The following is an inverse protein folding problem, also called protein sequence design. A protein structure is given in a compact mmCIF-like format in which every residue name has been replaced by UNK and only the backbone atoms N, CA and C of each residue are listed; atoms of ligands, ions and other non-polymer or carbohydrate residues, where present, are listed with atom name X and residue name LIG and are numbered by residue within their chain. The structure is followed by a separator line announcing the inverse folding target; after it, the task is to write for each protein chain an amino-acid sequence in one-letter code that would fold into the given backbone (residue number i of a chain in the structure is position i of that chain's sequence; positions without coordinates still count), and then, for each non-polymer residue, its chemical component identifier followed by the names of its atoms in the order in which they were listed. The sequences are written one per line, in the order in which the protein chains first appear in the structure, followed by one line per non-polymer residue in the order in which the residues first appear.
data_IF_338308293179
#
_entry.id   IF_338308293179
#
_cell.length_a   1.000
_cell.length_b   1.000
_cell.length_c   1.000
_cell.angle_alpha   90.00
_cell.angle_beta   90.00
_cell.angle_gamma   90.00
#
_symmetry.space_group_name_H-M   'P 1'
#
loop_
_entity.id
_entity.type
_entity.pdbx_description
1 polymer ?
#
# COMPACT_ATOMS: atom_id res chain seq x y z
N UNK A 1 3.37 10.53 -13.69
CA UNK A 1 1.81 10.49 -14.16
C UNK A 1 2.25 8.26 -15.04
N UNK A 2 1.52 7.38 -14.64
CA UNK A 2 1.25 6.88 -15.05
C UNK A 2 -0.03 6.55 -15.91
N UNK A 3 -0.20 5.57 -17.68
CA UNK A 3 -1.26 5.87 -18.20
C UNK A 3 -1.47 4.22 -18.60
N UNK A 4 -2.51 3.43 -18.63
CA UNK A 4 -2.95 2.03 -19.36
C UNK A 4 -3.31 2.68 -20.30
N UNK A 5 -4.42 1.50 -21.04
CA UNK A 5 -4.83 1.28 -22.15
C UNK A 5 -6.18 2.79 -22.01
N UNK A 6 -6.55 3.09 -23.11
CA UNK A 6 -7.93 3.78 -23.56
C UNK A 6 -7.63 5.39 -22.62
N UNK A 7 -6.86 6.04 -22.56
CA UNK A 7 -6.32 7.21 -21.73
C UNK A 7 -6.32 7.33 -20.26
N UNK A 8 -7.01 5.99 -19.55
CA UNK A 8 -6.99 5.72 -18.24
C UNK A 8 -5.63 5.64 -17.47
N UNK A 9 -5.72 6.52 -16.45
CA UNK A 9 -4.07 6.10 -15.68
C UNK A 9 -4.30 6.73 -13.91
N UNK A 10 -2.95 6.90 -13.68
CA UNK A 10 -3.31 8.10 -12.38
C UNK A 10 -1.89 9.49 -12.69
N UNK A 11 -2.31 10.02 -12.08
CA UNK A 11 -1.16 11.05 -11.79
C UNK A 11 -1.25 11.18 -10.46
N UNK A 12 0.01 11.74 -9.20
CA UNK A 12 0.39 11.95 -8.22
C UNK A 12 0.99 13.11 -8.05
N UNK A 13 0.55 13.79 -7.25
CA UNK A 13 1.55 15.22 -6.28
C UNK A 13 2.01 14.60 -5.66
N UNK A 14 3.46 15.28 -5.78
CA UNK A 14 4.11 14.29 -4.53
C UNK A 14 4.23 15.23 -3.11
N UNK A 15 3.83 16.53 -3.16
CA UNK A 15 3.85 17.73 -2.26
C UNK A 15 2.44 17.63 -1.90
N UNK A 16 1.56 17.33 -2.74
CA UNK A 16 0.05 17.60 -2.17
C UNK A 16 -0.36 16.69 -1.58
N UNK A 17 0.49 15.46 -1.79
CA UNK A 17 0.16 13.59 -1.41
C UNK A 17 -1.61 13.18 -1.83
N UNK A 18 -1.64 13.84 -3.00
CA UNK A 18 -2.76 13.17 -3.84
C UNK A 18 -2.74 12.61 -5.04
N UNK A 19 -3.46 11.26 -5.22
CA UNK A 19 -3.43 10.91 -6.46
C UNK A 19 -4.61 11.09 -7.27
N UNK A 20 -4.77 11.40 -8.48
CA UNK A 20 -5.97 11.29 -9.45
C UNK A 20 -5.92 10.07 -10.54
N UNK A 21 -7.23 9.41 -10.23
CA UNK A 21 -7.64 8.22 -11.06
C UNK A 21 -8.66 8.97 -12.25
N UNK A 22 -7.92 8.95 -13.42
CA UNK A 22 -8.35 8.98 -14.94
C UNK A 22 -9.31 7.95 -15.70
N UNK A 23 -10.28 8.05 -16.07
CA UNK A 23 -10.44 7.21 -17.26
C UNK A 23 -10.15 8.02 -18.61
N UNK A 24 -10.20 9.20 -18.42
CA UNK A 24 -9.99 10.39 -19.76
C UNK A 24 -10.11 11.70 -19.35
N UNK A 25 -10.01 12.30 -20.12
CA UNK A 25 -10.07 14.03 -19.71
C UNK A 25 -10.83 14.73 -19.07
N UNK A 26 -12.16 14.43 -19.22
CA UNK A 26 -13.16 15.05 -18.16
C UNK A 26 -13.63 13.99 -17.10
N UNK A 27 -13.11 12.66 -17.04
CA UNK A 27 -13.56 11.82 -15.91
C UNK A 27 -12.51 11.18 -15.38
N UNK A 28 -12.21 12.30 -14.27
CA UNK A 28 -10.87 12.08 -12.66
C UNK A 28 -11.73 12.26 -12.08
N UNK A 29 -11.24 11.39 -10.36
CA UNK A 29 -11.63 11.78 -9.04
C UNK A 29 -9.81 11.91 -8.21
N UNK A 30 -10.08 12.41 -7.56
CA UNK A 30 -8.64 13.03 -6.47
C UNK A 30 -9.41 12.07 -5.22
N UNK A 31 -8.21 12.10 -4.62
CA UNK A 31 -7.88 11.44 -3.58
C UNK A 31 -6.86 11.64 -2.83
N UNK A 32 -6.84 11.60 -1.14
CA UNK A 32 -5.46 11.94 -0.28
C UNK A 32 -4.99 10.42 -0.62
N UNK A 33 -3.69 10.04 -0.81
CA UNK A 33 -2.73 9.22 -0.52
C UNK A 33 -3.05 8.13 0.97
N UNK A 34 -3.28 8.64 1.60
CA UNK A 34 -4.23 7.96 2.95
C UNK A 34 -5.39 7.21 2.98
N UNK A 35 -6.24 8.08 1.97
CA UNK A 35 -7.41 6.93 1.53
C UNK A 35 -7.58 5.80 0.66
N UNK A 36 -6.20 5.83 0.54
CA UNK A 36 -6.18 4.53 -0.75
C UNK A 36 -5.17 3.15 0.30
N UNK A 37 -6.46 2.27 -0.05
CA UNK A 37 -6.44 1.08 1.09
C UNK A 37 -5.38 -0.39 0.35
N UNK A 38 -5.50 -0.25 -0.65
CA UNK A 38 -4.68 -1.29 -1.49
C UNK A 38 -4.70 -1.10 -2.95
N UNK A 39 -3.38 -1.88 -3.81
CA UNK A 39 -3.67 -1.85 -4.91
C UNK A 39 -3.26 -3.59 -5.28
N UNK A 40 -4.10 -3.77 -6.05
CA UNK A 40 -3.97 -5.72 -6.55
C UNK A 40 -3.47 -5.24 -8.16
N UNK A 41 -3.07 -6.42 -8.75
CA UNK A 41 -2.67 -6.68 -10.21
C UNK A 41 -3.36 -8.04 -10.67
N UNK A 42 -4.01 -7.75 -11.56
CA UNK A 42 -4.75 -9.16 -12.50
C UNK A 42 -4.67 -9.20 -13.33
N UNK A 43 -4.22 -10.24 -13.66
CA UNK A 43 -4.26 -11.45 -15.13
C UNK A 43 -5.02 -12.00 -15.01
N UNK A 44 -6.43 -12.35 -16.26
CA UNK A 44 -7.15 -12.86 -17.08
C UNK A 44 -8.84 -12.87 -15.76
N UNK A 45 -8.55 -11.97 -14.32
CA UNK A 45 -9.26 -11.78 -13.23
C UNK A 45 -9.19 -13.05 -11.98
N UNK A 46 -7.55 -13.06 -12.37
CA UNK A 46 -6.65 -14.00 -11.55
C UNK A 46 -5.58 -12.50 -10.97
N UNK A 47 -5.64 -12.93 -9.42
CA UNK A 47 -4.75 -12.06 -8.52
C UNK A 47 -3.48 -12.24 -8.57
N UNK A 48 -2.54 -11.57 -9.31
CA UNK A 48 -0.55 -12.01 -9.20
C UNK A 48 0.15 -11.55 -8.13
N UNK A 49 -0.74 -10.18 -7.73
CA UNK A 49 0.08 -9.41 -6.70
C UNK A 49 -0.79 -8.45 -6.08
N UNK A 50 -0.91 -8.42 -4.74
CA UNK A 50 -1.42 -7.78 -3.63
C UNK A 50 -0.59 -6.74 -2.72
N UNK A 51 -1.04 -5.46 -2.70
CA UNK A 51 -0.09 -4.77 -0.83
C UNK A 51 -1.15 -5.21 -0.13
N UNK A 52 -0.24 -5.93 1.04
CA UNK A 52 -0.03 -6.43 2.12
C UNK A 52 -0.40 -5.06 3.36
N UNK A 53 -1.44 -5.12 3.98
CA UNK A 53 -1.70 -4.06 4.54
C UNK A 53 -2.21 -5.15 6.26
N UNK A 54 -0.83 -5.97 6.45
CA UNK A 54 -1.44 -6.71 8.17
C UNK A 54 -1.68 -5.32 8.59
N UNK A 55 -3.05 -5.21 9.42
CA UNK A 55 -3.42 -4.56 10.52
C UNK A 55 -2.60 -5.73 12.02
N UNK A 56 -2.48 -4.53 12.51
CA UNK A 56 -2.09 -4.94 14.20
C UNK A 56 -0.60 -5.61 14.23
N UNK A 57 -0.02 -4.35 14.77
CA UNK A 57 1.28 -4.32 15.53
C UNK A 57 2.33 -5.14 14.29
N UNK A 58 3.54 -4.37 14.07
CA UNK A 58 5.00 -4.65 13.39
C UNK A 58 4.94 -6.00 12.33
N UNK A 59 4.67 -5.23 11.42
CA UNK A 59 5.42 -5.88 10.05
C UNK A 59 5.42 -4.71 8.66
N UNK A 60 6.54 -4.73 8.06
CA UNK A 60 7.49 -6.08 7.45
C UNK A 60 7.15 -5.66 6.28
N UNK A 61 6.75 -4.85 5.38
CA UNK A 61 6.42 -4.93 4.21
C UNK A 61 6.94 -5.63 3.11
N UNK A 62 6.44 -6.76 2.78
CA UNK A 62 6.87 -7.70 1.75
C UNK A 62 6.48 -7.55 1.27
N UNK A 63 7.03 -7.15 -0.56
CA UNK A 63 6.18 -7.12 -2.08
C UNK A 63 6.01 -8.87 -2.05
N UNK A 64 4.54 -9.89 -1.64
CA UNK A 64 4.27 -10.76 -2.19
C UNK A 64 3.70 -10.64 -3.23
N UNK A 65 4.57 -11.27 -4.14
CA UNK A 65 3.94 -11.63 -5.77
C UNK A 65 3.32 -13.09 -5.48
N UNK A 66 1.90 -13.51 -5.31
CA UNK A 66 1.94 -15.32 -4.96
C UNK A 66 0.54 -14.85 -4.80
N UNK A 67 0.00 -15.84 -5.56
CA UNK A 67 -1.42 -16.36 -5.54
C UNK A 67 -2.05 -16.15 -3.71
N UNK A 68 -2.70 -15.37 -3.65
CA UNK A 68 -3.52 -15.09 -2.22
C UNK A 68 -4.81 -14.42 -2.45
N UNK A 69 -5.85 -15.22 -2.77
CA UNK A 69 -6.78 -15.00 -2.39
C UNK A 69 -7.22 -16.47 -2.31
N UNK A 70 -7.91 -17.44 -1.06
CA UNK A 70 -8.22 -17.10 0.47
C UNK A 70 -9.64 -17.74 0.06
N UNK A 71 -9.89 -18.10 0.03
CA UNK A 71 -11.42 -18.97 0.39
C UNK A 71 -12.27 -19.19 -0.12
N UNK A 72 -13.18 -18.86 -1.04
CA UNK A 72 -14.45 -19.24 -2.21
C UNK A 72 -13.80 -18.39 -3.37
N UNK A 73 -13.45 -19.33 -3.89
CA UNK A 73 -13.88 -19.43 -5.88
C UNK A 73 -12.78 -20.23 -6.84
N UNK A 74 -12.34 -21.53 -6.09
CA UNK A 74 -12.47 -22.38 -6.73
C UNK A 74 -13.20 -22.85 -7.23
N UNK A 75 -13.82 -22.30 -8.84
CA UNK A 75 -14.27 -23.47 -9.64
C UNK A 75 -14.75 -22.70 -10.97
N UNK A 76 -13.79 -22.91 -11.65
CA UNK A 76 -14.24 -23.17 -13.43
C UNK A 76 -12.00 -22.92 -14.30
N UNK A 77 -12.19 -24.15 -14.87
CA UNK A 77 -12.77 -25.14 -15.55
C UNK A 77 -11.93 -26.15 -15.73
N UNK A 78 -12.64 -27.12 -15.10
CA UNK A 78 -12.41 -28.79 -16.03
C UNK A 78 -13.08 -28.51 -17.13
N UNK A 79 -12.65 -27.96 -18.71
CA UNK A 79 -13.12 -28.05 -20.08
C UNK A 79 -11.86 -27.59 -20.78
N UNK A 80 -10.57 -28.09 -20.61
CA UNK A 80 -9.30 -28.02 -21.27
C UNK A 80 -9.99 -29.38 -21.83
N UNK A 81 -10.85 -29.81 -23.11
CA UNK A 81 -11.37 -30.52 -23.83
C UNK A 81 -9.70 -31.43 -24.81
N UNK A 82 -9.53 -32.10 -24.69
CA UNK A 82 -8.47 -33.24 -25.47
C UNK A 82 -8.16 -32.85 -26.66
N UNK A 83 -7.81 -32.02 -27.08
CA UNK A 83 -6.79 -31.79 -28.72
C UNK A 83 -5.02 -32.52 -28.53
N UNK A 84 -5.13 -33.56 -29.36
CA UNK A 84 -3.72 -34.14 -29.65
C UNK A 84 -3.17 -33.29 -30.18
N UNK A 85 -2.41 -32.51 -30.07
CA UNK A 85 -1.52 -31.81 -31.42
C UNK A 85 -0.53 -31.07 -30.86
N UNK A 86 0.50 -31.41 -31.35
CA UNK A 86 1.94 -30.71 -31.37
C UNK A 86 2.22 -29.16 -31.05
N UNK A 87 1.06 -29.02 -29.71
CA UNK A 87 1.04 -27.17 -29.90
C UNK A 87 2.47 -26.73 -29.17
N UNK A 88 3.16 -25.61 -29.23
CA UNK A 88 4.03 -24.66 -28.55
C UNK A 88 2.76 -24.09 -27.54
N UNK A 89 2.24 -24.60 -26.00
CA UNK A 89 1.55 -23.66 -24.98
C UNK A 89 1.84 -22.16 -25.39
N UNK A 90 1.85 -21.62 -26.17
CA UNK A 90 1.95 -19.82 -26.08
C UNK A 90 0.30 -19.77 -24.80
N UNK A 91 0.95 -19.76 -23.57
CA UNK A 91 0.29 -19.16 -22.48
C UNK A 91 -0.24 -17.44 -22.97
N UNK A 92 -1.59 -17.95 -23.40
CA UNK A 92 -2.22 -16.17 -23.76
C UNK A 92 -2.83 -15.36 -22.49
N UNK A 93 -2.81 -14.20 -22.47
CA UNK A 93 -3.26 -13.34 -21.48
C UNK A 93 -4.04 -12.69 -22.77
N UNK A 94 -5.20 -12.25 -21.87
CA UNK A 94 -6.55 -11.53 -22.53
C UNK A 94 -6.38 -10.13 -21.14
N UNK A 95 -6.16 -10.22 -20.46
CA UNK A 95 -6.31 -9.02 -19.85
C UNK A 95 -5.30 -8.54 -18.55
N UNK A 96 -4.79 -7.52 -18.46
CA UNK A 96 -3.95 -7.29 -17.23
C UNK A 96 -4.60 -6.11 -16.52
N UNK A 97 -5.22 -6.13 -15.57
CA UNK A 97 -5.51 -4.87 -14.60
C UNK A 97 -5.09 -4.80 -13.35
N UNK A 98 -5.02 -3.36 -12.98
CA UNK A 98 -4.51 -2.85 -11.85
C UNK A 98 -5.83 -2.30 -11.10
N UNK A 99 -6.44 -2.80 -10.23
CA UNK A 99 -7.49 -2.58 -8.94
C UNK A 99 -7.11 -2.29 -7.89
N UNK A 100 -7.42 -0.91 -7.31
CA UNK A 100 -7.29 -0.21 -6.33
C UNK A 100 -8.33 0.47 -5.61
N UNK A 101 -8.60 -0.14 -4.28
CA UNK A 101 -9.34 -0.11 -3.26
C UNK A 101 -9.19 1.38 -2.49
N UNK A 102 -9.83 2.64 -2.31
CA UNK A 102 -9.86 3.51 -1.77
C UNK A 102 -11.02 3.94 -0.79
N UNK A 103 -10.99 4.44 0.10
CA UNK A 103 -11.81 4.77 1.78
C UNK A 103 -12.89 5.69 0.81
N UNK A 104 -13.73 5.48 0.30
CA UNK A 104 -15.21 5.63 -0.44
C UNK A 104 -16.37 4.74 -1.01
N UNK A 105 -16.99 4.98 0.04
CA UNK A 105 -18.38 3.86 0.42
C UNK A 105 -19.24 3.80 -1.02
N UNK A 106 -19.72 5.21 -1.64
CA UNK A 106 -20.06 5.22 -3.04
C UNK A 106 -19.16 4.37 -3.97
N UNK A 107 -18.32 4.49 -4.21
CA UNK A 107 -17.16 4.06 -5.01
C UNK A 107 -15.60 3.47 -5.21
N UNK A 108 -15.80 2.74 -4.12
CA UNK A 108 -14.49 2.22 -3.91
C UNK A 108 -13.72 1.67 -4.58
N UNK A 109 -13.66 1.02 -5.56
CA UNK A 109 -13.16 0.47 -6.46
C UNK A 109 -12.96 1.05 -7.73
N UNK A 110 -11.40 0.95 -8.14
CA UNK A 110 -10.98 1.67 -9.57
C UNK A 110 -9.95 1.05 -9.77
N UNK A 111 -10.22 0.57 -11.58
CA UNK A 111 -9.72 -0.22 -12.11
C UNK A 111 -8.83 0.38 -13.01
N UNK A 112 -7.41 0.36 -13.65
CA UNK A 112 -6.52 0.87 -14.56
C UNK A 112 -6.19 -0.44 -15.74
N UNK A 113 -6.74 -0.28 -16.54
CA UNK A 113 -6.66 -1.70 -17.43
C UNK A 113 -4.81 -1.17 -18.42
N UNK A 114 -4.10 -2.33 -18.95
CA UNK A 114 -2.58 -2.20 -18.87
C UNK A 114 -2.77 -3.43 -20.34
N UNK A 115 -3.72 -4.58 -20.22
CA UNK A 115 -4.45 -4.84 -21.36
C UNK A 115 -5.43 -5.53 -21.71
N UNK A 116 -5.89 -5.16 -22.63
CA UNK A 116 -7.43 -6.07 -23.23
C UNK A 116 -7.71 -6.74 -24.94
N UNK A 117 -6.51 -7.30 -24.93
CA UNK A 117 -6.15 -8.16 -26.11
C UNK A 117 -5.69 -9.22 -25.78
N UNK A 118 -5.72 -10.26 -26.45
CA UNK A 118 -5.39 -11.71 -26.32
C UNK A 118 -3.78 -11.39 -26.88
N UNK A 119 -3.22 -12.06 -25.81
CA UNK A 119 -1.48 -11.28 -26.01
C UNK A 119 -0.69 -12.55 -25.66
N UNK A 120 -0.11 -13.41 -26.45
CA UNK A 120 1.07 -14.33 -25.62
C UNK A 120 2.12 -13.61 -24.62
N UNK A 121 2.41 -14.63 -23.30
CA UNK A 121 3.38 -13.78 -22.19
C UNK A 121 4.53 -13.47 -23.41
N UNK A 122 5.16 -13.92 -23.60
CA UNK A 122 6.16 -14.11 -24.51
C UNK A 122 6.49 -12.47 -25.28
N UNK A 123 5.56 -12.17 -25.49
CA UNK A 123 5.18 -11.25 -26.70
C UNK A 123 5.63 -9.69 -25.80
N UNK A 124 6.62 -9.06 -26.37
CA UNK A 124 7.10 -7.50 -25.85
C UNK A 124 5.58 -6.80 -25.57
N UNK A 125 4.26 -6.86 -26.36
CA UNK A 125 3.19 -6.08 -25.74
C UNK A 125 2.68 -6.62 -23.98
N UNK A 126 2.74 -7.69 -24.03
CA UNK A 126 2.67 -8.38 -22.34
C UNK A 126 4.25 -8.02 -21.65
N UNK A 127 4.61 -7.57 -22.13
CA UNK A 127 5.65 -7.08 -20.89
C UNK A 127 5.84 -5.75 -20.67
N UNK A 128 5.73 -5.41 -21.73
CA UNK A 128 5.14 -3.53 -21.75
C UNK A 128 3.96 -3.32 -20.92
N UNK A 129 3.03 -3.71 -20.67
CA UNK A 129 1.90 -3.81 -20.16
C UNK A 129 1.84 -4.60 -18.52
N UNK A 130 2.81 -5.50 -18.34
CA UNK A 130 2.65 -6.43 -17.06
C UNK A 130 3.70 -5.18 -16.34
N UNK A 131 5.01 -4.73 -17.44
CA UNK A 131 6.08 -3.52 -16.68
C UNK A 131 5.26 -2.60 -15.87
N UNK A 132 4.34 -1.94 -16.81
CA UNK A 132 3.44 -0.64 -16.56
C UNK A 132 2.72 -0.66 -15.19
N UNK A 133 2.21 -2.26 -15.51
CA UNK A 133 1.25 -2.15 -14.00
C UNK A 133 2.25 -2.30 -12.91
N UNK A 134 3.07 -3.08 -12.51
CA UNK A 134 4.14 -2.98 -11.77
C UNK A 134 5.10 -2.09 -11.27
N UNK A 135 4.97 -0.94 -12.46
CA UNK A 135 5.27 0.58 -11.82
C UNK A 135 4.06 1.39 -11.23
N UNK A 136 3.02 1.54 -12.12
CA UNK A 136 1.89 1.79 -11.13
C UNK A 136 1.56 1.16 -9.87
N UNK A 137 1.93 -0.24 -9.68
CA UNK A 137 1.88 -0.83 -8.24
C UNK A 137 2.61 -0.20 -7.33
N UNK A 138 4.03 -0.16 -7.67
CA UNK A 138 4.94 0.32 -6.91
C UNK A 138 4.71 1.88 -6.29
N UNK A 139 4.47 1.96 -7.07
CA UNK A 139 3.97 3.95 -6.73
C UNK A 139 3.03 3.85 -5.71
N UNK A 140 2.29 3.59 -5.98
CA UNK A 140 0.73 3.21 -4.90
C UNK A 140 1.23 3.02 -3.53
N UNK A 141 2.14 1.65 -3.97
CA UNK A 141 2.34 1.28 -2.31
C UNK A 141 3.74 2.34 -1.58
N UNK A 142 4.12 2.47 -2.01
CA UNK A 142 5.23 3.92 -1.90
C UNK A 142 4.02 4.73 -0.88
N UNK A 143 3.30 5.88 -1.94
CA UNK A 143 2.53 6.30 -1.68
C UNK A 143 1.13 6.12 -0.44
N UNK A 144 1.31 4.47 0.15
CA UNK A 144 0.50 3.84 0.72
C UNK A 144 1.38 3.80 2.38
N UNK A 145 2.87 3.67 1.90
CA UNK A 145 3.78 3.94 3.22
C UNK A 145 3.84 5.15 3.98
N UNK A 146 4.20 6.27 2.89
CA UNK A 146 4.19 7.98 3.28
C UNK A 146 3.34 7.99 3.87
N UNK A 147 2.15 7.40 3.48
CA UNK A 147 0.69 7.84 4.64
C UNK A 147 1.04 7.42 5.98
N UNK A 148 0.71 6.44 6.27
CA UNK A 148 0.85 5.45 7.31
C UNK A 148 2.36 5.93 8.54
N UNK A 149 3.23 6.15 7.63
CA UNK A 149 4.87 6.71 8.29
C UNK A 149 4.25 8.15 8.91
N UNK A 150 3.00 8.70 8.54
CA UNK A 150 2.63 10.08 8.96
C UNK A 150 1.88 9.43 10.53
N UNK A 151 0.92 8.36 10.24
CA UNK A 151 0.11 8.40 10.95
C UNK A 151 0.38 7.99 12.31
N UNK A 152 1.98 6.97 12.40
CA UNK A 152 3.31 6.84 13.39
C UNK A 152 3.64 8.31 13.88
N UNK A 153 4.39 9.13 13.14
CA UNK A 153 4.49 10.14 13.68
C UNK A 153 3.99 11.22 14.17
N UNK A 154 2.63 11.01 14.18
CA UNK A 154 1.42 12.10 14.58
C UNK A 154 0.82 10.87 15.94
N UNK A 155 0.84 9.95 15.90
CA UNK A 155 0.48 9.18 17.56
C UNK A 155 1.34 9.89 18.43
N UNK A 156 1.87 10.94 18.75
CA UNK A 156 2.05 11.37 19.98
C UNK A 156 0.88 12.71 20.73
N UNK A 157 -0.71 12.67 19.67
CA UNK A 157 -1.55 13.52 20.17
C UNK A 157 -2.51 13.00 20.69
N UNK A 158 -2.76 12.36 21.78
CA UNK A 158 -3.35 12.79 23.03
C UNK A 158 -4.99 11.76 22.33
N UNK A 159 -4.95 10.19 22.62
CA UNK A 159 -5.70 9.32 23.17
C UNK A 159 -5.63 8.55 24.03
N UNK A 160 -5.05 9.11 25.00
CA UNK A 160 -5.62 7.95 26.54
C UNK A 160 -6.15 9.16 27.31
N UNK A 161 -7.45 9.40 27.57
CA UNK A 161 -8.07 9.91 28.30
C UNK A 161 -8.75 8.28 29.68
N UNK A 162 -7.80 8.02 30.06
CA UNK A 162 -8.04 6.97 31.35
C UNK A 162 -8.48 7.85 32.64
N UNK A 163 -9.83 7.83 32.90
CA UNK A 163 -10.09 8.67 34.04
C UNK A 163 -9.51 9.12 35.08
N UNK A 164 -9.91 10.38 35.84
CA UNK A 164 -9.91 11.36 36.58
C UNK A 164 -8.58 11.87 36.12
N UNK A 165 -8.20 13.54 36.70
CA UNK A 165 -7.23 14.28 37.08
C UNK A 165 -6.62 14.32 38.01
N UNK A 166 -5.12 14.30 37.64
CA UNK A 166 -3.65 14.28 38.65
C UNK A 166 -3.02 15.84 38.13
N UNK A 167 -2.06 16.51 39.35
CA UNK A 167 -2.04 17.73 38.93
C UNK A 167 -0.60 18.18 38.08
N UNK A 168 -1.05 19.20 37.60
CA UNK A 168 -0.42 20.11 36.30
C UNK A 168 1.38 19.81 36.27
N UNK A 169 1.99 19.56 37.51
CA UNK A 169 3.18 19.23 37.89
C UNK A 169 4.29 18.51 37.04
N UNK A 170 3.04 17.24 37.13
CA UNK A 170 3.82 15.73 36.15
C UNK A 170 3.82 15.87 34.78
N UNK A 171 3.66 17.13 33.98
CA UNK A 171 3.35 17.47 32.02
C UNK A 171 5.17 17.70 32.08
N UNK A 172 5.66 18.62 33.22
CA UNK A 172 7.05 18.88 32.61
C UNK A 172 7.81 17.78 32.65
N UNK A 173 7.91 16.76 34.17
CA UNK A 173 9.00 15.92 34.29
C UNK A 173 8.94 14.82 33.16
N UNK A 174 7.80 14.58 32.46
CA UNK A 174 7.72 13.60 31.70
C UNK A 174 8.00 13.99 30.53
N UNK A 175 8.45 15.50 30.06
CA UNK A 175 8.53 15.73 28.78
C UNK A 175 9.81 15.95 28.77
N UNK A 176 10.58 15.90 30.07
CA UNK A 176 12.29 15.57 30.30
C UNK A 176 12.44 14.20 30.21
N UNK A 177 11.70 13.52 30.54
CA UNK A 177 12.41 12.19 30.41
C UNK A 177 11.96 11.57 29.29
N UNK A 178 11.02 12.19 28.07
CA UNK A 178 11.28 12.01 26.95
C UNK A 178 12.45 12.49 26.11
N UNK A 179 13.07 13.14 26.07
CA UNK A 179 14.67 14.29 26.07
C UNK A 179 15.27 13.39 26.29
N UNK A 180 15.22 12.58 27.24
CA UNK A 180 16.36 11.59 27.67
C UNK A 180 16.40 10.39 26.55
N UNK A 181 14.89 9.88 26.57
CA UNK A 181 15.04 9.14 25.86
C UNK A 181 15.66 8.98 24.60
N UNK A 182 15.43 9.98 23.93
CA UNK A 182 15.81 10.58 22.77
C UNK A 182 17.39 10.47 22.71
N UNK A 183 17.62 11.40 23.62
CA UNK A 183 19.19 11.16 23.62
C UNK A 183 20.18 9.76 23.64
N UNK A 184 19.70 9.07 24.60
CA UNK A 184 20.06 8.17 24.52
C UNK A 184 20.04 7.08 22.89
N UNK A 185 18.83 6.81 22.33
CA UNK A 185 18.58 6.52 21.46
C UNK A 185 19.60 6.98 20.59
N UNK A 186 19.98 8.13 20.33
CA UNK A 186 20.96 8.81 19.49
C UNK A 186 22.43 8.62 19.84
N UNK A 187 22.48 7.49 20.85
CA UNK A 187 23.67 7.07 21.60
C UNK A 187 24.63 7.88 22.07
N UNK A 188 23.69 9.61 22.41
CA UNK A 188 24.44 10.45 23.01
C UNK A 188 24.89 10.54 24.62
N UNK A 189 23.91 9.70 25.26
CA UNK A 189 23.90 9.46 26.26
C UNK A 189 24.10 7.69 26.15
N UNK A 190 24.67 7.35 27.57
CA UNK A 190 24.73 5.83 28.13
C UNK A 190 23.62 5.29 28.46
N UNK A 191 23.28 4.16 28.79
CA UNK A 191 22.24 3.48 29.46
C UNK A 191 22.53 3.77 30.97
N UNK A 192 23.54 4.06 31.62
CA UNK A 192 23.93 4.30 33.17
C UNK A 192 23.58 5.83 32.99
N UNK A 193 24.13 6.76 32.24
CA UNK A 193 23.82 8.20 32.37
C UNK A 193 22.28 8.42 32.67
N UNK A 194 21.47 8.02 31.60
CA UNK A 194 20.04 7.91 31.24
C UNK A 194 19.46 7.64 33.06
N UNK A 195 19.90 6.65 33.49
CA UNK A 195 18.81 6.44 34.41
C UNK A 195 18.96 6.78 35.83
N UNK A 196 20.40 8.02 35.76
CA UNK A 196 21.54 8.13 36.64
C UNK A 196 20.49 10.07 36.71
N UNK A 197 19.84 10.46 35.60
CA UNK A 197 19.29 11.71 35.42
C UNK A 197 17.84 11.35 35.36
N UNK A 198 16.96 10.23 35.11
CA UNK A 198 15.64 9.84 35.34
C UNK A 198 15.33 9.62 36.59
N UNK A 199 16.69 9.44 37.93
CA UNK A 199 16.27 9.00 39.14
C UNK A 199 16.13 10.19 39.78
N UNK A 200 17.14 11.73 39.55
CA UNK A 200 16.73 12.98 39.79
C UNK A 200 15.73 13.56 39.12
N UNK A 201 15.08 13.31 38.20
CA UNK A 201 13.94 13.64 37.79
C UNK A 201 12.21 13.10 38.29
N UNK A 202 12.70 12.03 39.36
CA UNK A 202 11.63 11.54 39.95
C UNK A 202 11.85 11.38 41.57
N UNK A 203 12.68 12.00 41.77
CA UNK A 203 13.21 12.55 43.00
C UNK A 203 12.47 13.31 43.54
#
# INVERSE_FOLDING_TARGET
MVTGCNNAGIAYDEIQRKICFFKNTYNFRVFDCQDILSAEIIENGETITRTETKTEGRLGRAIVGGVLFGGAGAVVGGLTGKSNSNSISVNYITQIDLKIIVKDTNNPVHIIRFLQTATGKQSYLYKNAIEKAMKCHAIINVLISQANEKDNASTIEIKEIAKEPPPKNNIMVSAEIYKLLELMNQGIITEKEFEAQKKKLLA
#
